data_IF_304429414563
#
_entry.id   IF_304429414563
#
_cell.length_a   1.000
_cell.length_b   1.000
_cell.length_c   1.000
_cell.angle_alpha   90.00
_cell.angle_beta   90.00
_cell.angle_gamma   90.00
#
_symmetry.space_group_name_H-M   'P 1'
#
loop_
_entity.id
_entity.type
_entity.pdbx_description
1 polymer ?
#
# COMPACT_ATOMS: atom_id res chain seq x y z
N UNK A 1 16.85 23.15 1.92
CA UNK A 1 15.59 22.99 2.35
C UNK A 1 15.55 21.73 2.65
N UNK A 2 14.73 21.65 4.16
CA UNK A 2 14.66 20.10 4.19
C UNK A 2 13.28 19.72 3.54
N UNK A 3 13.32 19.00 2.55
CA UNK A 3 12.43 18.03 2.07
C UNK A 3 11.45 17.53 2.75
N UNK A 4 10.40 17.50 3.02
CA UNK A 4 9.39 17.22 3.80
C UNK A 4 8.21 16.26 3.15
N UNK A 5 7.86 14.76 3.63
CA UNK A 5 7.48 13.62 3.05
C UNK A 5 5.73 13.39 3.36
N UNK A 6 4.77 13.79 3.07
CA UNK A 6 3.22 13.30 3.57
C UNK A 6 3.43 11.74 3.61
N UNK A 7 3.29 11.41 4.72
CA UNK A 7 2.62 9.63 5.08
C UNK A 7 1.63 9.74 5.95
N UNK A 8 0.24 9.11 5.05
CA UNK A 8 -0.71 8.86 6.17
C UNK A 8 -0.87 8.07 6.89
N UNK A 9 -1.11 8.09 8.28
CA UNK A 9 -1.27 6.98 9.01
C UNK A 9 -2.18 5.30 8.55
N UNK A 10 -1.73 4.51 8.77
CA UNK A 10 -2.53 3.68 7.97
C UNK A 10 -3.47 3.05 9.55
N UNK A 11 -3.08 3.50 10.74
CA UNK A 11 -4.48 2.96 11.41
C UNK A 11 -5.05 4.43 11.64
N UNK A 12 -4.80 5.20 11.58
CA UNK A 12 -6.14 6.50 12.19
C UNK A 12 -6.02 7.61 10.91
N UNK A 13 -5.27 7.29 9.76
CA UNK A 13 -5.36 8.24 8.37
C UNK A 13 -5.04 9.48 8.92
N UNK A 14 -4.41 10.29 9.74
CA UNK A 14 -4.05 11.36 9.92
C UNK A 14 -2.48 11.52 9.19
N UNK A 15 -2.46 12.58 8.55
CA UNK A 15 -1.29 12.85 7.74
C UNK A 15 -0.06 13.39 8.10
N UNK A 16 0.84 12.79 8.27
CA UNK A 16 2.01 12.66 8.97
C UNK A 16 3.53 13.38 8.16
N UNK A 17 3.70 14.83 8.41
CA UNK A 17 5.02 15.30 8.38
C UNK A 17 6.36 14.99 8.65
N UNK A 18 6.89 14.05 7.17
CA UNK A 18 8.33 12.83 8.31
C UNK A 18 9.31 13.97 6.94
N UNK A 19 10.52 14.25 7.60
CA UNK A 19 11.41 14.77 6.59
C UNK A 19 12.46 13.63 6.25
N UNK A 20 12.44 13.77 4.91
CA UNK A 20 12.61 12.92 3.51
C UNK A 20 13.81 11.48 4.14
N UNK A 21 14.95 12.71 4.42
CA UNK A 21 15.69 12.07 5.21
C UNK A 21 15.63 11.04 6.14
N UNK A 22 14.63 10.92 7.01
CA UNK A 22 14.35 10.01 7.88
C UNK A 22 13.56 9.03 7.81
N UNK A 23 13.01 8.68 6.33
CA UNK A 23 11.92 8.23 5.75
C UNK A 23 12.16 6.85 6.37
N UNK A 24 13.13 6.39 6.68
CA UNK A 24 14.02 4.70 6.68
C UNK A 24 13.85 4.86 8.76
N UNK A 25 13.67 6.17 9.64
CA UNK A 25 13.91 6.10 10.72
C UNK A 25 12.55 5.26 11.60
N UNK A 26 12.80 4.63 12.49
CA UNK A 26 11.59 4.44 13.29
C UNK A 26 10.61 5.65 13.68
N UNK A 27 9.19 5.26 12.73
CA UNK A 27 8.61 6.68 13.28
C UNK A 27 6.85 6.58 13.48
N UNK A 28 6.77 6.94 14.65
CA UNK A 28 5.56 6.65 14.74
C UNK A 28 4.75 7.96 14.68
N UNK A 29 3.39 7.49 14.04
CA UNK A 29 2.06 8.82 14.05
C UNK A 29 2.36 9.63 15.01
N UNK A 30 2.18 11.30 15.01
CA UNK A 30 2.04 12.26 15.86
C UNK A 30 0.58 12.18 16.44
N UNK A 31 -0.44 12.01 15.89
CA UNK A 31 -1.64 11.58 16.57
C UNK A 31 -2.51 10.21 17.54
N UNK A 32 -1.75 8.48 17.08
CA UNK A 32 -2.14 7.82 17.47
C UNK A 32 -0.61 7.04 17.76
N UNK A 33 0.09 7.39 17.55
CA UNK A 33 1.86 7.03 18.04
C UNK A 33 1.86 5.67 17.57
N UNK A 34 1.38 4.99 17.34
CA UNK A 34 1.33 3.64 16.32
C UNK A 34 2.58 3.75 15.18
N UNK A 35 2.89 3.12 15.10
CA UNK A 35 4.45 2.97 13.76
C UNK A 35 3.65 3.26 12.51
N UNK A 36 4.35 4.05 11.56
CA UNK A 36 3.78 4.41 10.22
C UNK A 36 4.19 3.72 9.77
N UNK A 37 5.58 2.95 9.54
CA UNK A 37 6.11 1.56 8.77
C UNK A 37 5.98 0.39 9.37
N UNK A 38 5.68 -0.40 9.64
CA UNK A 38 5.39 -1.98 10.54
C UNK A 38 6.32 -3.38 9.48
N UNK A 39 6.93 -2.74 8.49
CA UNK A 39 6.77 -3.92 7.52
C UNK A 39 6.36 -5.23 7.07
N UNK A 40 4.72 -4.83 7.14
CA UNK A 40 3.39 -5.76 7.18
C UNK A 40 2.61 -5.11 6.22
N UNK A 41 1.96 -5.45 5.32
CA UNK A 41 0.74 -5.08 4.82
C UNK A 41 -0.40 -4.14 5.51
N UNK A 42 -0.80 -2.89 5.46
CA UNK A 42 -2.22 -2.53 6.13
C UNK A 42 -3.02 -3.21 5.91
N UNK A 43 -4.24 -3.83 6.47
CA UNK A 43 -5.59 -3.93 6.39
C UNK A 43 -6.31 -2.74 5.81
N UNK A 44 -6.83 -2.17 4.80
CA UNK A 44 -7.59 -1.00 5.11
C UNK A 44 -9.40 -0.99 4.73
N UNK A 45 -9.88 -0.08 5.02
CA UNK A 45 -11.48 -0.16 4.82
C UNK A 45 -11.49 0.89 3.36
N UNK A 46 -12.44 1.26 3.03
CA UNK A 46 -12.37 1.83 1.49
C UNK A 46 -11.97 3.74 2.40
N UNK A 47 -12.34 4.05 3.23
CA UNK A 47 -11.94 5.60 3.99
C UNK A 47 -10.14 5.54 3.85
N UNK A 48 -9.64 4.59 4.48
CA UNK A 48 -8.27 4.44 4.91
C UNK A 48 -7.87 4.19 3.38
N UNK A 49 -8.16 3.44 2.69
CA UNK A 49 -7.70 3.20 1.40
C UNK A 49 -7.52 4.74 -0.16
N UNK A 50 -8.68 5.03 0.59
CA UNK A 50 -8.64 6.72 -0.60
C UNK A 50 -8.01 7.81 0.49
N UNK A 51 -7.95 7.52 1.67
CA UNK A 51 -7.07 8.94 2.66
C UNK A 51 -5.08 8.37 2.32
N UNK A 52 -4.84 7.01 2.06
CA UNK A 52 -3.73 6.72 1.12
C UNK A 52 -3.41 7.36 0.20
N UNK A 53 -4.32 6.62 -0.86
CA UNK A 53 -4.18 7.15 -2.21
C UNK A 53 -3.99 8.89 -2.19
N UNK A 54 -4.76 9.15 -1.61
CA UNK A 54 -4.66 11.54 -1.99
C UNK A 54 -3.94 11.32 -1.32
N UNK A 55 -3.66 11.34 -0.21
CA UNK A 55 -2.69 12.21 0.53
C UNK A 55 -1.04 11.59 0.87
N UNK A 56 -1.03 10.36 0.85
CA UNK A 56 0.59 9.87 0.83
C UNK A 56 1.46 10.20 -0.17
N UNK A 57 2.30 11.44 -0.19
CA UNK A 57 3.75 11.15 -0.85
C UNK A 57 4.48 10.14 -1.57
N UNK A 58 4.65 9.06 -0.53
CA UNK A 58 5.16 7.67 -0.76
C UNK A 58 4.48 6.77 -1.89
N UNK A 59 4.68 6.27 -2.73
CA UNK A 59 3.66 4.97 -3.34
C UNK A 59 3.10 4.20 -2.58
N UNK A 60 1.82 4.17 -3.09
CA UNK A 60 1.12 3.12 -2.46
C UNK A 60 0.34 1.99 -3.27
N UNK A 61 1.19 0.66 -2.92
CA UNK A 61 0.77 -0.57 -3.22
C UNK A 61 -0.47 -1.32 -2.74
N UNK A 62 -1.52 -1.74 -3.42
CA UNK A 62 -2.63 -1.66 -3.30
C UNK A 62 -2.90 -3.55 -3.66
N UNK A 63 -3.33 -4.40 -2.60
CA UNK A 63 -3.26 -5.62 -2.76
C UNK A 63 -5.58 -5.81 -2.61
N UNK A 64 -5.83 -5.46 -4.13
CA UNK A 64 -7.66 -5.81 -3.68
C UNK A 64 -7.90 -7.11 -3.68
N UNK A 65 -8.22 -8.10 -3.11
CA UNK A 65 -7.81 -9.16 -2.38
C UNK A 65 -9.55 -9.34 -1.81
N UNK A 66 -10.11 -11.40 -1.52
CA UNK A 66 -11.12 -11.75 -1.03
C UNK A 66 -10.76 -12.85 -0.25
N UNK A 67 -11.01 -13.34 1.17
CA UNK A 67 -10.99 -14.49 1.50
C UNK A 67 -11.53 -15.46 0.68
N UNK A 68 -12.20 -15.47 0.12
CA UNK A 68 -12.67 -16.99 -0.52
C UNK A 68 -12.18 -17.40 -1.84
N UNK A 69 -10.87 -16.47 -1.63
CA UNK A 69 -10.36 -16.55 -3.43
C UNK A 69 -8.52 -17.28 -2.64
N UNK A 70 -8.78 -18.60 -3.72
CA UNK A 70 -7.32 -19.36 -3.24
C UNK A 70 -6.25 -18.62 -3.52
N UNK A 71 -6.03 -18.46 -5.21
CA UNK A 71 -4.45 -17.79 -5.14
C UNK A 71 -4.32 -16.32 -4.06
N UNK A 72 -5.09 -15.31 -4.06
CA UNK A 72 -5.17 -14.36 -2.75
C UNK A 72 -4.41 -14.84 -1.84
N UNK A 73 -4.50 -15.67 -1.10
CA UNK A 73 -4.31 -16.41 0.53
C UNK A 73 -3.14 -17.12 -0.13
N UNK A 74 -3.16 -17.67 -1.32
CA UNK A 74 -1.23 -18.12 -1.80
C UNK A 74 -0.31 -17.05 -1.79
N UNK A 75 -1.12 -16.07 -2.60
CA UNK A 75 0.21 -14.80 -2.65
C UNK A 75 0.12 -13.59 -1.19
N UNK A 76 -0.45 -13.84 -0.42
CA UNK A 76 -0.93 -13.16 1.07
C UNK A 76 0.61 -12.97 1.42
N UNK A 77 1.50 -14.55 1.97
CA UNK A 77 2.99 -14.39 2.34
C UNK A 77 3.92 -13.56 1.78
N UNK A 78 3.30 -13.81 0.67
CA UNK A 78 4.60 -13.33 -0.45
C UNK A 78 4.57 -11.68 -0.50
N UNK A 79 3.42 -10.96 -0.79
CA UNK A 79 3.51 -9.81 -0.56
C UNK A 79 3.39 -8.93 1.10
N UNK A 80 3.30 -9.84 1.67
CA UNK A 80 3.65 -9.45 3.52
C UNK A 80 5.67 -9.34 3.09
N UNK A 81 6.07 -10.25 2.47
CA UNK A 81 7.83 -10.52 1.93
C UNK A 81 7.94 -9.12 1.28
N UNK A 82 7.25 -8.86 0.27
CA UNK A 82 7.63 -7.77 -0.59
C UNK A 82 7.38 -6.72 0.42
N UNK A 83 6.38 -6.04 0.94
CA UNK A 83 6.37 -5.38 1.97
C UNK A 83 7.49 -4.72 2.52
N UNK A 84 8.02 -6.09 3.22
CA UNK A 84 9.18 -5.73 4.29
C UNK A 84 10.13 -5.37 3.67
N UNK A 85 10.23 -6.05 1.74
CA UNK A 85 11.83 -5.76 1.33
C UNK A 85 11.80 -3.66 0.74
N UNK A 86 10.60 -3.00 1.08
CA UNK A 86 10.05 -2.35 0.06
C UNK A 86 9.71 -1.21 1.10
N UNK A 87 9.15 -1.23 2.19
CA UNK A 87 9.19 0.09 3.52
C UNK A 87 10.10 0.19 3.35
N UNK A 88 10.49 1.64 3.91
CA UNK A 88 9.29 3.11 3.80
C UNK A 88 9.28 3.26 2.41
N UNK A 89 9.57 2.72 1.27
CA UNK A 89 9.53 3.56 0.45
C UNK A 89 8.62 3.25 -0.46
N UNK A 90 7.87 2.17 -0.34
CA UNK A 90 6.57 2.30 -1.11
C UNK A 90 5.54 1.55 0.17
N UNK A 91 4.20 1.83 0.66
CA UNK A 91 2.94 1.70 1.21
C UNK A 91 2.29 0.65 0.60
N UNK A 92 2.29 -0.34 1.60
CA UNK A 92 1.72 -1.38 1.07
C UNK A 92 0.69 -1.97 2.28
N UNK A 93 -1.02 -1.88 1.11
CA UNK A 93 -1.97 -2.28 2.01
C UNK A 93 -2.84 -3.15 0.96
N UNK A 94 -3.94 -3.51 1.75
CA UNK A 94 -4.65 -4.43 1.36
C UNK A 94 -5.84 -4.28 1.57
N UNK A 95 -7.12 -4.01 0.52
CA UNK A 95 -8.15 -4.05 0.59
C UNK A 95 -9.17 -5.29 0.53
N UNK A 96 -10.01 -5.88 1.08
CA UNK A 96 -10.98 -6.90 0.72
C UNK A 96 -12.15 -6.43 0.16
N UNK A 97 -12.07 -6.94 -1.16
CA UNK A 97 -13.17 -6.05 -2.06
C UNK A 97 -14.60 -7.31 -1.84
N UNK A 98 -14.58 -8.06 -1.00
CA UNK A 98 -16.05 -8.82 -0.78
C UNK A 98 -16.50 -7.66 0.41
N UNK A 99 -15.37 -7.48 1.69
CA UNK A 99 -15.96 -6.76 2.50
C UNK A 99 -16.43 -5.09 2.21
N UNK A 100 -15.85 -4.88 1.32
CA UNK A 100 -16.07 -2.95 0.65
C UNK A 100 -16.30 -3.26 -0.91
N UNK A 101 -17.01 -3.84 -1.40
CA UNK A 101 -17.76 -3.70 -2.66
C UNK A 101 -17.27 -2.63 -3.31
N UNK A 102 -17.59 -1.20 -2.84
CA UNK A 102 -17.66 -0.11 -2.93
C UNK A 102 -16.59 0.16 -3.88
N UNK A 103 -15.22 -0.31 -3.40
CA UNK A 103 -13.70 -0.10 -3.76
C UNK A 103 -13.81 -0.96 -4.98
N UNK A 104 -14.16 -3.11 -4.82
CA UNK A 104 -14.31 -2.90 -6.33
C UNK A 104 -14.34 -2.39 -7.58
N UNK A 105 -16.16 -1.68 -7.50
CA UNK A 105 -16.66 -0.64 -8.29
C UNK A 105 -16.00 0.28 -8.78
N UNK A 106 -15.41 1.03 -7.59
CA UNK A 106 -14.13 1.84 -8.12
C UNK A 106 -13.18 1.82 -8.31
N UNK A 107 -12.62 1.10 -8.59
CA UNK A 107 -11.33 0.68 -8.81
C UNK A 107 -11.06 0.02 -10.03
N UNK A 108 -12.55 -0.55 -10.34
CA UNK A 108 -12.52 -1.40 -11.63
C UNK A 108 -12.24 -2.75 -11.92
N UNK A 109 -12.03 -3.89 -10.74
CA UNK A 109 -11.85 -4.79 -10.08
C UNK A 109 -12.40 -5.88 -10.41
N UNK A 110 -11.86 -6.60 -11.70
CA UNK A 110 -12.48 -7.41 -12.72
C UNK A 110 -12.44 -9.14 -12.25
N UNK A 111 -10.73 -9.09 -11.59
CA UNK A 111 -10.49 -9.86 -11.07
C UNK A 111 -9.58 -10.05 -9.83
N UNK A 112 -9.31 -11.27 -8.90
CA UNK A 112 -8.82 -10.98 -7.85
C UNK A 112 -7.70 -11.93 -7.48
N UNK A 113 -6.34 -12.06 -7.27
CA UNK A 113 -5.68 -10.64 -6.51
C UNK A 113 -5.18 -9.79 -7.88
N UNK A 114 -5.71 -9.03 -7.97
CA UNK A 114 -4.88 -7.43 -8.40
C UNK A 114 -4.41 -6.69 -7.71
N UNK A 115 -3.42 -6.21 -8.20
CA UNK A 115 -2.35 -5.16 -7.66
C UNK A 115 -2.34 -4.30 -8.15
N UNK A 116 -2.49 -2.62 -7.63
CA UNK A 116 -2.39 -1.51 -8.10
C UNK A 116 -1.04 -0.51 -7.86
N UNK A 117 -0.36 0.43 -8.09
CA UNK A 117 0.51 1.00 -7.57
C UNK A 117 -0.10 2.29 -7.77
N UNK A 118 -0.61 3.48 -7.04
CA UNK A 118 -0.84 4.66 -6.90
C UNK A 118 0.52 5.52 -6.36
N UNK A 119 0.81 6.96 -7.39
CA UNK A 119 1.50 7.60 -6.76
C UNK A 119 1.50 8.85 -7.03
N UNK A 120 1.37 9.57 -5.69
CA UNK A 120 0.56 11.24 -6.34
C UNK A 120 -1.26 10.77 -6.40
N UNK A 121 -1.74 10.65 -5.66
CA UNK A 121 -3.25 10.22 -6.35
C UNK A 121 -3.47 9.30 -7.56
N UNK A 122 -2.94 9.23 -8.19
CA UNK A 122 -2.88 8.84 -9.33
C UNK A 122 -2.44 7.23 -9.67
N UNK A 123 -2.90 6.15 -10.22
CA UNK A 123 -2.72 4.68 -10.57
C UNK A 123 -1.62 5.19 -11.84
N UNK A 124 -0.60 4.51 -11.17
CA UNK A 124 0.39 4.73 -12.69
C UNK A 124 1.05 3.39 -12.94
N UNK A 125 0.45 2.13 -12.66
CA UNK A 125 0.61 0.72 -12.60
C UNK A 125 -0.35 -0.20 -12.22
N UNK A 126 -0.65 -1.78 -12.76
CA UNK A 126 -1.73 -2.85 -12.40
C UNK A 126 -0.88 -3.87 -13.08
N UNK A 127 -1.42 -5.02 -12.35
CA UNK A 127 -1.03 -6.41 -12.61
C UNK A 127 -2.07 -7.26 -12.06
N UNK A 128 -2.28 -8.26 -12.69
CA UNK A 128 -3.35 -8.71 -11.84
C UNK A 128 -2.95 -10.87 -11.61
N UNK A 129 -3.46 -11.60 -10.86
CA UNK A 129 -2.63 -12.83 -10.55
C UNK A 129 -2.05 -12.76 -9.67
N UNK A 130 -1.71 -13.90 -8.84
CA UNK A 130 -0.52 -14.09 -7.93
C UNK A 130 0.27 -14.12 -8.50
N UNK A 131 1.35 -13.49 -7.83
CA UNK A 131 3.11 -13.47 -8.17
C UNK A 131 3.86 -13.81 -6.58
N UNK A 132 5.42 -14.23 -6.69
CA UNK A 132 6.00 -14.39 -5.04
C UNK A 132 6.66 -13.06 -5.02
N UNK A 133 7.58 -12.98 -4.00
CA UNK A 133 7.77 -11.68 -3.25
C UNK A 133 8.96 -11.11 -3.92
N UNK A 134 9.56 -11.95 -4.75
CA UNK A 134 10.70 -11.14 -5.65
C UNK A 134 10.30 -10.45 -7.01
N UNK A 135 9.24 -10.77 -7.50
CA UNK A 135 8.28 -10.54 -9.00
C UNK A 135 7.44 -8.69 -8.65
N UNK A 136 7.08 -9.08 -6.96
CA UNK A 136 6.38 -8.21 -6.46
C UNK A 136 7.27 -6.95 -6.54
N UNK A 137 8.47 -7.37 -5.54
CA UNK A 137 9.61 -6.36 -5.78
C UNK A 137 10.38 -5.78 -6.61
N UNK A 138 10.44 -6.61 -7.89
CA UNK A 138 10.80 -5.73 -8.98
C UNK A 138 10.27 -5.00 -9.74
N UNK A 139 8.73 -5.24 -9.89
CA UNK A 139 7.83 -4.74 -10.14
C UNK A 139 7.79 -3.46 -9.84
N UNK A 140 7.37 -3.69 -8.21
CA UNK A 140 7.17 -2.07 -7.66
C UNK A 140 8.46 -1.74 -7.90
N UNK A 141 9.16 -2.01 -7.72
CA UNK A 141 11.27 -0.95 -7.96
C UNK A 141 10.96 -0.62 -9.76
N UNK A 142 10.84 -0.73 -10.40
CA UNK A 142 10.59 -0.66 -12.13
C UNK A 142 9.82 0.36 -11.95
N UNK A 143 8.67 0.67 -11.34
CA UNK A 143 7.21 1.30 -11.67
C UNK A 143 7.51 2.68 -10.81
N UNK A 144 8.05 2.56 -9.14
CA UNK A 144 8.21 3.83 -8.55
C UNK A 144 9.35 4.47 -8.99
N UNK A 145 10.33 3.91 -9.61
CA UNK A 145 11.72 4.68 -10.11
C UNK A 145 11.31 5.70 -11.19
N UNK A 146 10.10 5.40 -12.04
CA UNK A 146 10.03 5.86 -13.10
C UNK A 146 9.55 7.59 -12.63
#
# INVERSE_FOLDING_TARGET
>A
MNMKTHVVCPHCNSTNRVATAQLEAELSCGSCHKPLFDKHPASLTSIGLAAQIAKSEVPVVVDFWAPWCGPCRMMAPEYEKACAMLEPHARFVKVDTEAHQEVGVQHHIRSIPTLAIFKGGKEVARISGARSAADLAHWVRAEISK
#
